data_IF_984414838643
#
_entry.id   IF_984414838643
#
_cell.length_a   1.000
_cell.length_b   1.000
_cell.length_c   1.000
_cell.angle_alpha   90.00
_cell.angle_beta   90.00
_cell.angle_gamma   90.00
#
_symmetry.space_group_name_H-M   'P 1'
#
loop_
_entity.id
_entity.type
_entity.pdbx_description
1 polymer ?
#
# COMPACT_ATOMS: atom_id res chain seq x y z
N UNK A 1 4.30 1.34 -4.09
CA UNK A 1 3.85 2.54 -4.47
C UNK A 1 4.54 3.87 -4.43
N UNK A 2 4.69 3.86 -3.06
CA UNK A 2 5.76 5.03 -2.90
C UNK A 2 6.82 5.72 -3.36
N UNK A 3 7.77 3.99 -3.88
CA UNK A 3 9.13 4.84 -4.64
C UNK A 3 8.87 4.52 -6.24
N UNK A 4 8.06 3.45 -6.50
CA UNK A 4 7.59 3.57 -8.25
C UNK A 4 6.11 4.37 -8.72
N UNK A 5 5.58 5.14 -7.63
CA UNK A 5 4.79 5.95 -8.02
C UNK A 5 4.18 6.75 -9.54
N UNK A 6 5.40 7.06 -9.21
CA UNK A 6 5.56 8.68 -10.83
C UNK A 6 5.68 7.24 -12.35
N UNK A 7 6.89 6.38 -12.07
CA UNK A 7 7.05 6.06 -13.52
C UNK A 7 5.80 4.82 -14.15
N UNK A 8 5.12 4.23 -12.92
CA UNK A 8 4.12 3.59 -12.95
C UNK A 8 2.76 4.51 -13.60
N UNK A 9 2.59 5.97 -12.74
CA UNK A 9 1.63 6.63 -13.29
C UNK A 9 1.78 7.29 -14.51
N UNK A 10 3.25 7.83 -14.88
CA UNK A 10 3.57 8.18 -16.04
C UNK A 10 3.61 7.03 -17.55
N UNK A 11 3.78 5.47 -17.23
CA UNK A 11 3.19 4.76 -18.04
C UNK A 11 1.89 4.76 -18.42
N UNK A 12 1.07 4.68 -17.40
CA UNK A 12 -0.79 4.68 -18.34
C UNK A 12 -1.43 5.85 -18.56
N UNK A 13 -0.60 7.00 -17.83
CA UNK A 13 -1.56 8.17 -17.73
C UNK A 13 -0.97 9.57 -18.31
N UNK A 14 0.80 9.68 -18.54
CA UNK A 14 1.08 10.57 -19.02
C UNK A 14 1.04 10.58 -20.91
N UNK A 15 0.49 11.42 -21.21
CA UNK A 15 0.35 11.38 -22.81
C UNK A 15 -0.90 12.52 -22.90
N UNK A 16 -0.75 13.26 -24.17
CA UNK A 16 -1.61 14.49 -24.60
C UNK A 16 -1.81 15.55 -23.61
N UNK A 17 -3.15 15.73 -23.17
CA UNK A 17 -3.18 16.82 -22.23
C UNK A 17 -2.66 16.09 -20.90
N UNK A 18 -2.16 14.67 -19.92
CA UNK A 18 -1.59 14.80 -18.81
C UNK A 18 -0.37 14.79 -19.06
N UNK A 19 0.28 15.73 -18.48
CA UNK A 19 1.09 16.15 -18.06
C UNK A 19 2.35 15.82 -17.01
N UNK A 20 3.64 15.81 -16.92
CA UNK A 20 4.27 15.55 -16.07
C UNK A 20 4.29 15.72 -14.48
N UNK A 21 3.65 17.02 -14.62
CA UNK A 21 2.86 17.65 -13.25
C UNK A 21 1.53 16.67 -12.59
N UNK A 22 0.95 16.72 -13.80
CA UNK A 22 -0.22 15.74 -13.41
C UNK A 22 0.13 14.35 -12.78
N UNK A 23 0.79 13.35 -13.26
CA UNK A 23 1.83 12.63 -12.83
C UNK A 23 2.34 12.69 -11.40
N UNK A 24 3.00 13.09 -11.01
CA UNK A 24 3.70 13.83 -10.15
C UNK A 24 2.55 13.82 -8.87
N UNK A 25 1.25 15.13 -9.12
CA UNK A 25 0.56 14.93 -8.33
C UNK A 25 -0.30 13.74 -8.05
N UNK A 26 -0.80 13.01 -8.83
CA UNK A 26 -1.34 11.28 -8.81
C UNK A 26 -0.39 10.60 -8.20
N UNK A 27 1.11 10.25 -8.40
CA UNK A 27 1.91 9.90 -7.51
C UNK A 27 1.71 10.20 -5.86
N UNK A 28 1.82 11.08 -5.24
CA UNK A 28 2.05 11.56 -4.17
C UNK A 28 0.20 10.97 -3.30
N UNK A 29 -0.82 11.48 -4.36
CA UNK A 29 -1.75 10.59 -3.55
C UNK A 29 -2.14 9.01 -3.60
N UNK A 30 -1.02 8.33 -4.61
CA UNK A 30 -0.92 7.09 -4.79
C UNK A 30 -0.22 6.78 -3.38
N UNK A 31 1.07 7.23 -2.93
CA UNK A 31 1.94 7.05 -1.71
C UNK A 31 0.80 6.80 -0.34
N UNK A 32 0.23 8.28 -0.83
CA UNK A 32 -0.67 8.47 0.84
C UNK A 32 -1.77 7.03 0.71
N UNK A 33 -2.47 7.08 -0.21
CA UNK A 33 -3.58 5.17 -0.32
C UNK A 33 -2.40 3.93 0.82
N UNK A 34 -1.39 3.94 -0.29
CA UNK A 34 -0.52 3.20 0.28
C UNK A 34 -0.06 2.87 1.88
N UNK A 35 -0.08 3.55 2.59
CA UNK A 35 0.20 3.64 3.63
C UNK A 35 -1.64 2.72 4.41
N UNK A 36 -2.32 3.17 3.98
CA UNK A 36 -3.95 2.36 4.19
C UNK A 36 -3.93 0.66 4.21
N UNK A 37 -2.90 0.58 2.55
CA UNK A 37 -3.28 -0.72 2.07
C UNK A 37 -3.29 -2.07 3.06
N UNK A 38 -2.49 -1.79 3.86
CA UNK A 38 -2.14 -3.23 5.11
C UNK A 38 -3.25 -3.38 5.56
N UNK A 39 -3.78 -2.36 6.28
CA UNK A 39 -5.09 -1.93 6.65
C UNK A 39 -6.60 -2.57 6.45
N UNK A 40 -6.48 -2.20 5.19
CA UNK A 40 -7.80 -2.17 4.19
C UNK A 40 -7.35 -4.26 3.73
N UNK A 41 -6.62 -4.48 3.46
CA UNK A 41 -6.54 -5.99 3.22
C UNK A 41 -6.85 -7.24 4.32
N UNK A 42 -6.07 -6.21 5.86
CA UNK A 42 -6.72 -6.82 7.09
C UNK A 42 -8.33 -6.34 7.03
N UNK A 43 -9.04 -5.52 7.12
CA UNK A 43 -10.25 -5.24 6.84
C UNK A 43 -10.96 -6.64 6.48
N UNK A 44 -10.84 -7.22 5.14
CA UNK A 44 -11.06 -8.10 4.42
C UNK A 44 -10.72 -9.07 4.93
N UNK A 45 -10.29 -9.66 5.26
CA UNK A 45 -10.01 -10.74 6.20
C UNK A 45 -10.42 -11.08 7.81
N UNK A 46 -10.96 -10.25 8.43
CA UNK A 46 -11.03 -9.92 9.66
C UNK A 46 -12.97 -10.28 9.90
N UNK A 47 -13.21 -9.31 8.59
CA UNK A 47 -14.73 -8.93 8.42
C UNK A 47 -15.59 -10.19 8.16
N UNK A 48 -15.10 -11.31 7.32
CA UNK A 48 -15.78 -12.59 7.30
C UNK A 48 -15.75 -13.41 8.28
N UNK A 49 -14.50 -13.29 9.23
CA UNK A 49 -14.18 -13.78 10.63
C UNK A 49 -14.99 -13.85 11.16
N UNK A 50 -15.72 -12.60 11.47
CA UNK A 50 -17.14 -12.06 12.88
C UNK A 50 -18.26 -12.76 12.18
N UNK A 51 -18.41 -12.63 10.97
CA UNK A 51 -19.74 -13.50 10.46
C UNK A 51 -19.96 -14.88 10.31
N UNK A 52 -18.75 -15.64 10.28
CA UNK A 52 -18.24 -16.95 10.89
C UNK A 52 -18.80 -17.53 12.33
N UNK A 53 -18.67 -16.13 13.12
CA UNK A 53 -18.74 -16.34 14.62
C UNK A 53 -20.38 -15.63 15.27
N UNK A 54 -21.01 -15.94 13.96
CA UNK A 54 -22.39 -15.56 14.18
C UNK A 54 -22.80 -13.50 14.67
N UNK A 55 -21.90 -12.86 13.95
CA UNK A 55 -21.64 -11.42 14.91
C UNK A 55 -21.45 -10.68 13.49
N UNK A 56 -22.47 -10.69 13.08
CA UNK A 56 -22.61 -9.33 12.18
C UNK A 56 -22.68 -8.28 12.40
N UNK A 57 -22.66 -7.93 13.53
CA UNK A 57 -23.49 -6.72 14.50
C UNK A 57 -22.37 -5.85 14.34
N UNK A 58 -21.15 -6.52 15.42
CA UNK A 58 -19.59 -5.96 15.51
C UNK A 58 -18.95 -5.44 14.25
N UNK A 59 -18.52 -5.81 13.16
CA UNK A 59 -18.46 -5.15 12.07
C UNK A 59 -19.37 -4.31 11.36
N UNK A 60 -20.52 -4.31 11.82
CA UNK A 60 -21.42 -3.04 11.00
C UNK A 60 -21.19 -2.24 11.61
N UNK A 61 -20.96 -1.76 13.18
CA UNK A 61 -21.18 -0.36 14.07
C UNK A 61 -19.89 -0.39 13.94
N UNK A 62 -18.84 -0.59 13.54
CA UNK A 62 -17.21 -0.20 13.13
C UNK A 62 -17.50 0.45 11.96
N UNK A 63 -17.78 -0.05 10.84
CA UNK A 63 -18.18 0.47 9.53
C UNK A 63 -18.92 1.98 9.53
N UNK A 64 -19.93 1.49 10.33
CA UNK A 64 -20.84 2.85 10.62
C UNK A 64 -20.19 4.05 11.22
N UNK A 65 -19.57 3.86 12.38
CA UNK A 65 -18.31 4.40 13.01
C UNK A 65 -17.47 5.16 11.94
N UNK A 66 -16.74 4.14 11.27
CA UNK A 66 -15.99 4.65 10.27
C UNK A 66 -16.61 5.38 9.36
N UNK A 67 -17.24 4.94 8.78
CA UNK A 67 -17.66 6.42 7.82
C UNK A 67 -18.48 7.49 8.64
N UNK A 68 -19.09 7.57 9.70
CA UNK A 68 -19.20 8.84 10.34
C UNK A 68 -17.62 9.62 10.49
N UNK A 69 -16.92 9.19 10.97
CA UNK A 69 -15.24 9.70 11.06
C UNK A 69 -14.65 9.84 10.02
N UNK A 70 -15.09 9.37 8.56
CA UNK A 70 -14.16 9.35 7.40
C UNK A 70 -14.78 10.62 6.59
N UNK A 71 -15.80 11.59 6.91
CA UNK A 71 -15.98 12.30 6.04
C UNK A 71 -15.21 13.93 7.33
N UNK A 72 -15.47 14.16 7.85
CA UNK A 72 -14.58 14.66 9.07
C UNK A 72 -13.11 14.73 8.72
N UNK A 73 -12.68 13.71 9.38
CA UNK A 73 -11.59 13.54 9.08
C UNK A 73 -10.64 13.74 7.62
N UNK A 74 -11.66 13.13 6.70
CA UNK A 74 -11.24 13.79 5.03
C UNK A 74 -11.32 15.41 5.05
N UNK A 75 -12.62 15.86 5.09
CA UNK A 75 -12.21 17.37 5.16
C UNK A 75 -11.04 18.10 6.20
N UNK A 76 -11.18 17.84 7.04
CA UNK A 76 -10.15 18.58 8.27
C UNK A 76 -8.17 18.39 7.52
N UNK A 77 -8.32 17.20 7.07
CA UNK A 77 -7.33 16.94 6.08
C UNK A 77 -7.13 17.29 5.15
N UNK A 78 -7.59 17.40 4.31
CA UNK A 78 -8.15 18.29 2.70
C UNK A 78 -7.38 19.87 3.31
N UNK A 79 -8.02 20.29 4.29
CA UNK A 79 -7.86 21.52 4.75
C UNK A 79 -6.53 21.65 5.12
N UNK A 80 -5.88 21.09 5.99
CA UNK A 80 -4.51 21.23 6.80
C UNK A 80 -3.60 20.89 5.23
N UNK A 81 -3.74 20.28 4.68
CA UNK A 81 -2.83 20.34 3.56
C UNK A 81 -3.04 21.18 2.66
N UNK A 82 -4.51 22.00 2.48
CA UNK A 82 -4.75 22.69 1.16
C UNK A 82 -3.68 24.21 0.94
N UNK A 83 -3.16 24.20 2.46
CA UNK A 83 -2.47 25.53 2.99
C UNK A 83 -0.85 25.19 2.63
N UNK A 84 -0.81 23.70 2.13
CA UNK A 84 1.12 23.37 2.44
C UNK A 84 1.23 23.48 0.62
N UNK A 85 2.76 24.01 0.40
CA UNK A 85 3.31 23.82 -0.99
C UNK A 85 2.21 24.55 -2.01
N UNK A 86 1.51 25.74 -1.43
CA UNK A 86 0.94 26.14 -2.76
C UNK A 86 1.41 27.43 -3.07
N UNK A 87 1.68 26.97 -4.91
CA UNK A 87 2.30 27.93 -5.67
C UNK A 87 1.45 28.08 -6.70
N UNK A 88 1.62 28.92 -7.80
CA UNK A 88 1.30 29.68 -9.35
C UNK A 88 0.49 28.46 -9.66
N UNK A 89 0.40 27.04 -9.71
CA UNK A 89 0.30 25.60 -10.64
C UNK A 89 -0.06 25.01 -9.43
N UNK A 90 -0.14 25.54 -8.28
CA UNK A 90 -0.77 24.54 -7.10
C UNK A 90 -1.82 25.55 -6.70
N UNK A 91 -2.76 25.91 -6.83
CA UNK A 91 -3.74 26.74 -6.12
C UNK A 91 -4.08 26.46 -4.86
N UNK A 92 -4.67 25.45 -5.11
CA UNK A 92 -5.25 24.19 -4.02
C UNK A 92 -4.22 23.34 -3.17
N UNK A 93 -3.23 23.87 -2.83
CA UNK A 93 -1.36 22.90 -2.64
C UNK A 93 -2.11 21.41 -2.55
N UNK A 94 -1.60 20.69 -1.71
CA UNK A 94 -1.42 18.89 -1.22
C UNK A 94 -2.98 18.92 -1.13
N UNK A 95 -3.86 19.22 -0.63
CA UNK A 95 -5.53 19.38 -0.41
C UNK A 95 -6.15 17.46 -0.82
N UNK A 96 -5.65 17.34 -1.83
CA UNK A 96 -5.55 16.17 -2.92
C UNK A 96 -5.10 14.66 -1.68
N UNK A 97 -4.01 15.07 -1.63
CA UNK A 97 -3.57 14.23 -1.10
C UNK A 97 -3.71 13.97 0.61
N UNK A 98 -4.51 14.80 0.58
CA UNK A 98 -4.97 15.26 2.74
C UNK A 98 -6.06 14.35 2.38
N UNK A 99 -6.95 13.80 1.58
CA UNK A 99 -7.88 13.34 1.47
C UNK A 99 -7.98 11.78 1.11
N UNK A 100 -6.76 11.60 0.41
CA UNK A 100 -5.95 10.28 0.24
C UNK A 100 -5.48 9.69 2.04
N UNK A 101 -4.52 10.69 2.68
CA UNK A 101 -4.23 10.21 3.79
C UNK A 101 -5.64 9.98 5.04
N UNK A 102 -6.22 10.69 4.80
CA UNK A 102 -7.75 10.82 5.66
C UNK A 102 -7.92 9.26 5.62
N UNK A 103 -8.10 8.79 3.99
CA UNK A 103 -8.57 7.63 4.07
C UNK A 103 -7.87 6.37 4.04
N UNK A 104 -6.35 6.21 4.30
CA UNK A 104 -5.52 5.64 4.84
C UNK A 104 -5.38 5.56 6.47
N UNK A 105 -5.53 6.43 7.03
CA UNK A 105 -5.63 6.73 8.88
C UNK A 105 -7.21 5.71 9.38
N UNK A 106 -8.46 6.34 8.73
CA UNK A 106 -9.85 5.98 8.82
C UNK A 106 -9.25 4.24 8.36
N UNK A 107 -9.31 3.78 7.35
CA UNK A 107 -9.04 2.43 6.69
C UNK A 107 -8.01 1.41 8.46
N UNK A 108 -6.74 2.22 8.72
CA UNK A 108 -6.04 1.69 9.79
C UNK A 108 -6.83 1.82 11.09
N UNK A 109 -7.46 2.48 11.73
CA UNK A 109 -8.53 2.90 12.57
C UNK A 109 -9.68 1.67 12.51
N UNK A 110 -10.44 1.51 11.92
CA UNK A 110 -11.07 0.60 11.79
C UNK A 110 -10.16 -0.78 11.36
N UNK A 111 -9.42 -1.47 10.84
CA UNK A 111 -8.65 -2.45 11.25
C UNK A 111 -7.93 -2.15 12.66
N UNK A 112 -7.80 -1.54 13.36
CA UNK A 112 -7.36 -1.73 14.67
C UNK A 112 -8.58 -2.07 15.76
N UNK A 113 -9.24 -1.41 15.45
CA UNK A 113 -10.89 -1.48 15.88
C UNK A 113 -11.42 -3.10 16.13
N UNK A 114 -11.17 -3.38 14.67
CA UNK A 114 -11.60 -5.39 14.05
C UNK A 114 -11.27 -5.80 15.30
N UNK A 115 -9.73 -5.95 15.20
CA UNK A 115 -8.68 -6.35 15.52
C UNK A 115 -8.84 -6.47 16.96
N UNK A 116 -9.40 -5.48 17.51
CA UNK A 116 -9.19 -5.53 19.10
C UNK A 116 -10.64 -6.06 19.72
N UNK A 117 -11.79 -6.01 19.39
CA UNK A 117 -12.96 -6.92 18.89
C UNK A 117 -12.96 -8.21 18.96
N UNK A 118 -12.35 -8.57 17.76
CA UNK A 118 -11.59 -9.85 17.78
C UNK A 118 -10.99 -10.54 19.01
N UNK A 119 -10.13 -9.55 19.11
CA UNK A 119 -9.04 -9.92 20.52
C UNK A 119 -10.36 -10.72 21.51
N UNK A 120 -11.21 -9.32 22.20
CA UNK A 120 -12.30 -9.82 22.75
C UNK A 120 -12.97 -11.00 22.63
N UNK A 121 -13.37 -11.10 21.69
CA UNK A 121 -14.01 -12.20 21.39
C UNK A 121 -13.34 -13.88 21.96
N UNK A 122 -12.54 -13.79 20.98
CA UNK A 122 -11.77 -15.33 20.94
C UNK A 122 -10.22 -15.75 22.12
N UNK A 123 -10.25 -14.39 22.45
CA UNK A 123 -8.84 -13.83 23.44
C UNK A 123 -7.35 -13.70 23.01
N UNK A 124 -7.35 -15.10 22.35
CA UNK A 124 -5.57 -15.25 22.45
C UNK A 124 -5.37 -14.64 20.89
N UNK A 125 -5.33 -13.84 20.34
CA UNK A 125 -4.92 -14.17 18.70
C UNK A 125 -3.32 -14.37 17.80
N UNK A 126 -2.55 -15.16 19.09
CA UNK A 126 -1.33 -15.61 19.06
C UNK A 126 -0.46 -14.08 17.91
N UNK A 127 -0.70 -12.79 19.12
CA UNK A 127 0.38 -11.61 18.53
C UNK A 127 1.59 -11.54 18.53
N UNK A 128 1.97 -12.63 19.33
CA UNK A 128 3.67 -12.82 19.29
C UNK A 128 4.39 -13.63 17.88
N UNK A 129 3.44 -14.19 17.60
CA UNK A 129 3.51 -14.86 15.94
C UNK A 129 3.19 -14.07 14.60
N UNK A 130 1.90 -12.84 14.98
CA UNK A 130 2.04 -11.90 13.72
C UNK A 130 2.98 -11.15 14.02
N UNK A 131 2.98 -10.43 15.54
CA UNK A 131 4.11 -9.26 15.05
C UNK A 131 5.35 -9.91 14.25
N UNK A 132 5.69 -10.94 15.05
CA UNK A 132 6.97 -11.88 14.18
C UNK A 132 6.86 -12.03 12.83
N UNK A 133 5.70 -12.99 12.17
CA UNK A 133 5.61 -12.14 10.67
C UNK A 133 5.15 -10.61 10.25
N UNK A 134 4.87 -10.09 10.85
CA UNK A 134 5.06 -8.89 10.57
C UNK A 134 6.56 -8.11 10.46
N UNK A 135 7.17 -8.58 11.50
CA UNK A 135 8.41 -7.80 11.29
C UNK A 135 9.21 -8.29 10.45
N UNK A 136 9.16 -9.53 9.91
CA UNK A 136 10.00 -10.30 8.63
C UNK A 136 9.18 -9.52 7.56
N UNK A 137 8.44 -9.47 7.07
CA UNK A 137 7.73 -9.04 6.04
C UNK A 137 8.05 -7.50 5.70
N UNK A 138 8.27 -6.52 6.92
CA UNK A 138 8.57 -5.56 7.24
C UNK A 138 9.66 -5.19 6.35
N UNK A 139 10.93 -6.02 7.20
CA UNK A 139 12.33 -6.29 6.82
C UNK A 139 12.54 -6.50 5.17
N UNK A 140 11.92 -7.30 4.72
CA UNK A 140 12.05 -8.35 3.08
C UNK A 140 11.84 -6.75 2.63
N UNK A 141 10.15 -6.07 2.78
CA UNK A 141 9.64 -4.96 2.10
C UNK A 141 10.74 -3.55 1.70
N UNK A 142 11.47 -3.38 3.20
CA UNK A 142 12.17 -2.34 3.09
C UNK A 142 13.55 -2.91 2.13
N UNK A 143 14.13 -4.49 1.87
CA UNK A 143 15.09 -4.80 1.43
C UNK A 143 14.44 -4.31 0.04
N UNK A 144 13.21 -4.59 -0.65
CA UNK A 144 12.75 -5.01 -1.35
C UNK A 144 12.65 -3.44 -2.23
N UNK A 145 12.54 -2.08 -1.06
CA UNK A 145 12.38 -0.73 -1.39
C UNK A 145 13.52 -0.25 -1.94
N UNK A 146 14.36 -0.83 -1.17
CA UNK A 146 15.91 -0.06 -1.60
C UNK A 146 16.12 -0.53 -3.02
N UNK A 147 16.25 -1.50 -3.13
CA UNK A 147 16.13 -2.43 -4.92
C UNK A 147 15.50 -1.54 -6.03
N UNK A 148 14.28 -1.72 -4.99
CA UNK A 148 13.53 -0.61 -6.69
C UNK A 148 14.00 0.40 -6.49
N UNK A 149 14.27 1.43 -5.65
CA UNK A 149 15.02 2.65 -5.76
C UNK A 149 16.51 2.75 -6.18
N UNK A 150 17.33 1.51 -6.21
CA UNK A 150 18.70 1.89 -6.88
C UNK A 150 18.78 1.16 -7.98
N UNK A 151 17.97 0.34 -8.53
CA UNK A 151 17.46 0.02 -9.95
C UNK A 151 16.60 1.25 -10.61
N UNK A 152 15.81 1.51 -10.31
CA UNK A 152 15.01 2.75 -11.08
C UNK A 152 15.76 4.01 -11.64
N UNK A 153 17.25 4.69 -10.14
CA UNK A 153 17.78 5.52 -10.76
C UNK A 153 18.90 4.91 -11.17
N UNK A 154 19.66 3.72 -11.16
CA UNK A 154 19.90 3.09 -12.24
C UNK A 154 19.48 3.64 -13.99
N UNK A 155 18.46 2.67 -13.89
CA UNK A 155 17.63 3.26 -15.55
C UNK A 155 17.39 4.51 -15.93
N UNK A 156 16.90 5.57 -14.95
CA UNK A 156 16.83 6.43 -15.24
C UNK A 156 18.21 7.63 -15.58
N UNK A 157 19.10 7.12 -15.01
CA UNK A 157 20.57 7.77 -15.45
C UNK A 157 21.35 6.95 -16.61
N UNK A 158 21.00 5.93 -16.96
CA UNK A 158 21.49 5.21 -18.44
C UNK A 158 20.12 5.62 -19.79
N UNK A 159 19.35 5.91 -19.60
CA UNK A 159 18.31 6.17 -20.63
C UNK A 159 17.48 8.02 -20.41
N UNK A 160 18.39 8.90 -20.80
CA UNK A 160 17.95 10.65 -20.48
C UNK A 160 16.71 10.71 -21.62
N UNK A 161 16.02 9.95 -22.17
CA UNK A 161 15.59 10.43 -23.15
C UNK A 161 13.71 9.88 -22.84
N UNK A 162 12.74 10.77 -23.14
CA UNK A 162 11.37 10.35 -22.68
C UNK A 162 11.01 9.73 -23.84
N UNK A 163 11.60 8.75 -24.30
CA UNK A 163 10.33 7.61 -25.26
C UNK A 163 9.54 6.62 -24.46
N UNK A 164 8.51 6.11 -25.00
CA UNK A 164 7.54 5.54 -24.40
C UNK A 164 8.03 4.45 -24.01
N UNK A 165 9.36 3.33 -24.66
CA UNK A 165 9.80 2.69 -24.36
C UNK A 165 10.97 2.46 -23.28
N UNK A 166 11.45 3.48 -22.90
CA UNK A 166 11.97 3.68 -22.03
C UNK A 166 11.34 3.71 -20.65
N UNK A 167 10.23 4.42 -20.65
CA UNK A 167 9.37 4.75 -19.38
C UNK A 167 8.58 3.04 -18.93
N UNK A 168 8.79 2.27 -20.37
CA UNK A 168 8.02 0.69 -19.74
C UNK A 168 9.16 -0.23 -19.27
N UNK A 169 10.77 0.06 -19.60
CA UNK A 169 11.87 -0.36 -18.84
C UNK A 169 11.93 0.14 -17.38
N UNK A 170 11.41 1.56 -17.24
CA UNK A 170 11.49 2.32 -15.53
C UNK A 170 10.42 1.58 -14.62
N UNK A 171 9.34 1.01 -15.45
CA UNK A 171 8.50 0.39 -14.76
C UNK A 171 9.11 -0.90 -14.48
N UNK A 172 9.21 -1.94 -15.73
CA UNK A 172 9.09 -2.97 -15.69
C UNK A 172 9.85 -3.41 -15.04
N UNK A 173 11.33 -2.73 -14.92
CA UNK A 173 12.94 -3.65 -14.28
C UNK A 173 12.92 -3.44 -12.74
N UNK A 174 12.40 -2.32 -12.41
CA UNK A 174 12.42 -2.37 -10.72
C UNK A 174 11.28 -3.34 -10.30
N UNK A 175 9.81 -3.16 -10.96
CA UNK A 175 9.02 -4.41 -10.54
C UNK A 175 9.55 -5.38 -10.33
N UNK A 176 10.12 -6.00 -11.07
CA UNK A 176 10.89 -7.32 -11.82
C UNK A 176 11.73 -7.71 -10.92
N UNK A 177 12.94 -6.81 -10.27
CA UNK A 177 13.81 -7.21 -9.59
C UNK A 177 13.75 -6.65 -8.09
N UNK A 178 12.64 -5.78 -8.24
CA UNK A 178 11.83 -5.96 -6.46
C UNK A 178 11.22 -6.94 -5.98
N UNK A 179 10.48 -7.73 -6.97
CA UNK A 179 9.33 -8.53 -6.72
C UNK A 179 10.49 -9.81 -6.29
N UNK A 180 11.79 -9.97 -7.43
CA UNK A 180 12.72 -10.82 -6.55
C UNK A 180 13.26 -10.70 -5.61
N UNK A 181 13.91 -9.55 -4.93
CA UNK A 181 14.14 -9.32 -4.01
C UNK A 181 13.70 -9.65 -2.82
N UNK A 182 12.21 -9.20 -2.99
CA UNK A 182 11.26 -9.28 -1.73
C UNK A 182 10.79 -11.09 -1.58
N UNK A 183 11.01 -11.58 -2.40
CA UNK A 183 10.74 -13.24 -2.61
C UNK A 183 11.91 -13.87 -1.99
N UNK A 184 13.20 -13.35 -2.52
CA UNK A 184 14.70 -14.05 -2.02
C UNK A 184 14.48 -13.64 -0.57
N UNK A 185 14.74 -12.66 -0.31
CA UNK A 185 14.44 -12.39 1.65
C UNK A 185 13.88 -12.84 2.00
N UNK A 186 12.09 -13.11 1.42
CA UNK A 186 11.06 -13.32 2.30
C UNK A 186 11.68 -14.97 2.74
N UNK A 187 12.12 -16.02 1.69
CA UNK A 187 12.40 -17.39 1.67
C UNK A 187 13.97 -17.01 2.81
N UNK A 188 14.83 -16.57 2.64
CA UNK A 188 15.59 -16.39 3.84
C UNK A 188 15.30 -15.87 5.18
N UNK A 189 14.31 -15.53 5.16
CA UNK A 189 13.87 -15.05 6.88
C UNK A 189 12.46 -15.78 7.04
N UNK A 190 12.85 -16.86 6.38
CA UNK A 190 11.81 -18.52 6.55
C UNK A 190 9.98 -17.57 7.13
N UNK A 191 9.79 -17.05 6.17
CA UNK A 191 8.17 -16.57 5.98
C UNK A 191 7.43 -17.72 5.94
N UNK A 192 6.57 -18.22 7.43
CA UNK A 192 5.88 -18.93 6.81
C UNK A 192 4.52 -19.20 5.62
N UNK A 193 4.13 -17.87 5.75
CA UNK A 193 2.84 -17.93 4.61
C UNK A 193 3.98 -18.35 2.58
N UNK A 194 5.28 -17.79 2.31
CA UNK A 194 5.81 -18.42 1.55
C UNK A 194 6.26 -19.33 1.40
N UNK A 195 7.06 -20.22 2.31
CA UNK A 195 7.27 -21.30 2.25
C UNK A 195 5.99 -22.36 2.11
N UNK A 196 4.65 -22.26 2.64
CA UNK A 196 3.28 -22.65 2.19
C UNK A 196 3.54 -22.58 0.79
N UNK A 197 3.19 -21.37 0.02
CA UNK A 197 3.17 -21.13 -1.32
C UNK A 197 3.73 -21.81 -2.42
N UNK A 198 5.46 -22.00 -2.25
CA UNK A 198 5.85 -22.63 -3.01
C UNK A 198 6.11 -24.21 -2.57
N UNK A 199 5.82 -24.69 -1.62
CA UNK A 199 5.42 -26.28 -1.53
C UNK A 199 4.54 -26.57 -2.05
N UNK A 200 3.30 -25.73 -1.86
CA UNK A 200 2.33 -26.12 -2.77
C UNK A 200 2.49 -25.83 -4.47
N UNK A 201 3.01 -25.23 -4.63
CA UNK A 201 3.55 -24.89 -6.47
C UNK A 201 4.18 -25.97 -6.38
N UNK A 202 5.37 -26.56 -5.76
CA UNK A 202 5.96 -28.00 -5.80
C UNK A 202 5.48 -29.19 -5.62
N UNK A 203 4.46 -29.02 -5.25
CA UNK A 203 3.31 -30.16 -5.12
C UNK A 203 2.49 -30.50 -6.33
N UNK A 204 2.33 -28.98 -7.15
CA UNK A 204 1.46 -29.29 -8.01
C UNK A 204 2.23 -29.79 -9.75
N UNK A 205 3.36 -28.95 -9.49
CA UNK A 205 4.17 -29.18 -10.50
C UNK A 205 5.33 -30.26 -10.56
N UNK A 206 4.99 -30.90 -9.46
CA UNK A 206 6.04 -32.15 -9.32
C UNK A 206 5.36 -33.23 -9.42
N UNK A 207 3.60 -33.50 -10.26
CA UNK A 207 3.50 -34.10 -11.04
C UNK A 207 3.26 -33.93 -12.65
#
# INVERSE_FOLDING_TARGET
MIVLGEPIVALIYQGGAFRAFDTNMVAWSLAAYSIGLAGYAAIKVLSPSFYAMDDARTPMFISIATIAVHAPVSFGMMYLLSGIGVSAERPNGYGHVGVALATSAVALVNFTALTYFMRKKIGRLNGRDILGAFVRVAIASAVMTLVCYLSYRAVAAFFNVENIGVRMLEAFIPIGLGGLAFFIMAKLLRISEVEQVVSMLRRKFGR
#
